data_IF_304436789865
#
_entry.id   IF_304436789865
#
_cell.length_a   1.000
_cell.length_b   1.000
_cell.length_c   1.000
_cell.angle_alpha   90.00
_cell.angle_beta   90.00
_cell.angle_gamma   90.00
#
_symmetry.space_group_name_H-M   'P 1'
#
loop_
_entity.id
_entity.type
_entity.pdbx_description
1 polymer ?
#
# COMPACT_ATOMS: atom_id res chain seq x y z
N UNK A 1 -22.53 -8.33 -5.63
CA UNK A 1 -22.25 -7.44 -5.52
C UNK A 1 -21.67 -6.82 -6.79
N UNK A 2 -20.11 -6.96 -7.45
CA UNK A 2 -19.30 -7.01 -8.10
C UNK A 2 -20.00 -7.41 -9.33
N UNK A 3 -20.09 -8.40 -9.46
CA UNK A 3 -20.92 -9.32 -10.85
C UNK A 3 -22.30 -8.36 -11.07
N UNK A 4 -22.77 -7.68 -10.17
CA UNK A 4 -24.26 -7.00 -10.33
C UNK A 4 -23.81 -5.85 -11.05
N UNK A 5 -22.85 -4.71 -10.99
CA UNK A 5 -22.46 -3.91 -11.47
C UNK A 5 -21.60 -3.83 -12.38
N UNK A 6 -20.98 -4.94 -12.76
CA UNK A 6 -20.20 -4.97 -13.96
C UNK A 6 -18.28 -4.74 -13.57
N UNK A 7 -18.27 -4.70 -11.89
CA UNK A 7 -17.16 -4.97 -12.01
C UNK A 7 -16.03 -5.84 -12.28
N UNK A 8 -14.63 -5.76 -12.07
CA UNK A 8 -14.46 -7.01 -12.47
C UNK A 8 -13.74 -7.45 -10.97
N UNK A 9 -14.39 -9.32 -10.84
CA UNK A 9 -14.11 -9.66 -9.94
C UNK A 9 -12.78 -9.13 -9.12
N UNK A 10 -12.82 -9.13 -7.48
CA UNK A 10 -11.56 -9.22 -7.07
C UNK A 10 -10.26 -10.21 -7.52
N UNK A 11 -9.57 -10.15 -7.52
CA UNK A 11 -8.50 -11.26 -7.90
C UNK A 11 -8.09 -12.20 -6.81
N UNK A 12 -8.78 -13.46 -6.71
CA UNK A 12 -8.84 -14.08 -5.71
C UNK A 12 -7.73 -15.22 -5.87
N UNK A 13 -6.20 -14.61 -5.93
CA UNK A 13 -5.18 -14.73 -5.97
C UNK A 13 -5.09 -15.17 -4.68
N UNK A 14 -4.63 -16.62 -4.41
CA UNK A 14 -3.73 -17.42 -3.15
C UNK A 14 -3.18 -17.96 -3.56
N UNK A 15 -2.28 -18.49 -2.19
CA UNK A 15 -1.34 -19.51 -2.04
C UNK A 15 -1.38 -20.37 -0.88
N UNK A 16 -0.42 -21.79 -1.07
CA UNK A 16 -0.91 -22.82 0.01
C UNK A 16 0.27 -22.29 1.00
N UNK A 17 0.15 -22.18 2.31
CA UNK A 17 1.05 -22.31 3.43
C UNK A 17 2.35 -22.18 3.12
N UNK A 18 2.80 -24.07 2.66
CA UNK A 18 3.70 -24.42 2.23
C UNK A 18 3.98 -24.35 1.32
N UNK A 19 4.46 -23.23 0.19
CA UNK A 19 4.88 -23.27 -0.28
C UNK A 19 5.62 -21.72 -0.51
N UNK A 20 6.79 -21.98 -1.10
CA UNK A 20 7.96 -21.00 -1.00
C UNK A 20 7.32 -19.58 -0.90
N UNK A 21 7.76 -18.82 -0.29
CA UNK A 21 7.39 -17.16 -0.23
C UNK A 21 7.60 -16.21 -1.44
N UNK A 22 8.74 -17.05 -2.29
CA UNK A 22 9.04 -16.33 -3.57
C UNK A 22 7.66 -16.66 -4.43
N UNK A 23 7.25 -17.73 -4.34
CA UNK A 23 5.73 -17.96 -5.18
C UNK A 23 4.81 -16.98 -4.61
N UNK A 24 4.50 -16.75 -3.48
CA UNK A 24 3.71 -15.79 -2.98
C UNK A 24 3.86 -14.75 -3.58
N UNK A 25 5.03 -14.22 -3.77
CA UNK A 25 5.34 -12.51 -4.06
C UNK A 25 5.44 -12.54 -5.60
N UNK A 26 5.66 -13.91 -6.49
CA UNK A 26 5.39 -13.50 -7.80
C UNK A 26 3.76 -13.52 -8.44
N UNK A 27 2.89 -14.65 -7.35
CA UNK A 27 1.53 -13.81 -7.51
C UNK A 27 1.05 -12.54 -7.04
N UNK A 28 1.97 -12.16 -6.32
CA UNK A 28 1.20 -10.68 -5.85
C UNK A 28 1.75 -9.99 -7.26
N UNK A 29 3.14 -9.72 -7.74
CA UNK A 29 3.14 -8.91 -8.94
C UNK A 29 2.52 -9.38 -10.17
N UNK A 30 2.38 -10.22 -10.37
CA UNK A 30 1.35 -11.01 -11.43
C UNK A 30 0.12 -10.31 -11.41
N UNK A 31 -0.66 -10.22 -10.15
CA UNK A 31 -2.11 -9.82 -10.31
C UNK A 31 -2.15 -8.02 -9.91
N UNK A 32 -0.59 -7.86 -9.04
CA UNK A 32 -0.70 -6.16 -8.57
C UNK A 32 -1.12 -6.38 -7.45
N UNK A 33 -1.36 -7.85 -6.34
CA UNK A 33 -1.79 -7.47 -5.47
C UNK A 33 -1.29 -6.90 -4.27
N UNK A 34 -1.59 -5.70 -3.50
CA UNK A 34 -1.01 -5.29 -2.17
C UNK A 34 -1.07 -6.25 -0.94
N UNK A 35 -1.79 -7.79 -1.51
CA UNK A 35 -1.79 -8.43 -0.20
C UNK A 35 -2.18 -10.29 -0.88
N UNK A 36 -1.90 -11.28 -0.26
CA UNK A 36 -2.38 -12.37 -0.60
C UNK A 36 -2.79 -13.29 0.14
N UNK A 37 -3.82 -13.94 0.30
CA UNK A 37 -4.74 -14.60 0.97
C UNK A 37 -3.47 -16.24 1.05
N UNK A 38 -3.35 -16.69 2.35
CA UNK A 38 -2.87 -18.12 2.86
C UNK A 38 -4.14 -19.26 3.02
N UNK A 39 -4.37 -20.04 1.68
CA UNK A 39 -5.45 -21.07 1.68
C UNK A 39 -4.90 -22.54 2.19
N UNK A 40 -5.51 -22.79 2.95
CA UNK A 40 -5.16 -24.60 3.37
C UNK A 40 -6.66 -25.29 3.31
N UNK A 41 -6.67 -26.51 2.55
CA UNK A 41 -7.81 -27.26 2.13
C UNK A 41 -7.25 -28.39 3.12
N UNK A 42 -8.98 -28.38 4.34
CA UNK A 42 -9.03 -29.60 5.55
C UNK A 42 -9.09 -30.63 4.84
N UNK A 43 -8.14 -31.64 5.51
CA UNK A 43 -8.25 -32.61 4.93
C UNK A 43 -9.49 -34.05 5.54
N UNK A 44 -10.45 -33.36 6.66
CA UNK A 44 -11.56 -34.38 6.82
C UNK A 44 -12.61 -33.74 5.78
N UNK A 45 -13.15 -32.58 5.97
CA UNK A 45 -13.60 -31.76 5.01
C UNK A 45 -14.11 -31.83 3.67
N UNK A 46 -12.67 -31.30 3.16
CA UNK A 46 -12.07 -31.26 1.70
C UNK A 46 -12.64 -29.35 1.56
N UNK A 47 -12.69 -28.69 2.13
CA UNK A 47 -12.85 -27.38 2.02
C UNK A 47 -11.67 -26.12 2.40
N UNK A 48 -12.23 -25.67 1.71
CA UNK A 48 -10.94 -24.47 1.34
C UNK A 48 -10.91 -23.56 3.30
N UNK A 49 -9.83 -23.60 3.35
CA UNK A 49 -9.99 -22.48 4.70
C UNK A 49 -8.62 -21.17 4.66
N UNK A 50 -8.85 -20.01 4.90
CA UNK A 50 -8.31 -19.42 5.01
C UNK A 50 -7.63 -19.18 6.56
N UNK A 51 -6.05 -19.59 6.48
CA UNK A 51 -5.14 -19.45 7.09
C UNK A 51 -4.82 -18.08 7.36
N UNK A 52 -4.34 -17.23 6.81
CA UNK A 52 -4.06 -15.59 7.43
C UNK A 52 -3.72 -14.50 5.92
N UNK A 53 -3.85 -13.74 5.99
CA UNK A 53 -3.31 -12.96 4.67
C UNK A 53 -2.28 -12.09 4.69
N UNK A 54 -1.12 -12.00 3.58
CA UNK A 54 -0.04 -11.38 4.03
C UNK A 54 0.21 -10.20 3.14
N UNK A 55 0.39 -8.96 3.63
CA UNK A 55 0.74 -8.05 3.06
C UNK A 55 2.10 -7.85 2.23
N UNK A 56 2.31 -6.62 1.30
CA UNK A 56 4.04 -6.71 1.03
C UNK A 56 4.57 -6.18 1.89
N UNK A 57 4.15 -5.27 2.59
CA UNK A 57 4.88 -5.27 3.97
C UNK A 57 5.23 -5.87 4.92
N UNK A 58 4.56 -6.73 5.21
CA UNK A 58 4.56 -7.70 5.89
C UNK A 58 6.40 -8.72 5.62
N UNK A 59 6.13 -8.91 4.10
CA UNK A 59 6.91 -9.75 3.67
C UNK A 59 7.95 -8.96 3.57
N UNK A 60 8.70 -7.54 3.04
CA UNK A 60 9.86 -6.80 3.62
C UNK A 60 10.51 -6.46 4.73
N UNK A 61 9.21 -6.72 5.79
CA UNK A 61 9.39 -6.34 7.47
C UNK A 61 10.31 -7.93 7.64
N UNK A 62 9.72 -8.92 6.85
CA UNK A 62 10.17 -10.48 7.67
C UNK A 62 11.59 -10.40 6.88
N UNK A 63 12.04 -10.15 5.87
CA UNK A 63 12.94 -10.33 4.92
C UNK A 63 13.74 -8.87 5.72
N UNK A 64 13.77 -7.86 6.25
CA UNK A 64 14.39 -7.03 6.78
C UNK A 64 14.78 -7.31 8.42
N UNK A 65 13.93 -8.08 8.97
CA UNK A 65 14.17 -8.76 10.34
C UNK A 65 15.44 -9.90 10.32
N UNK A 66 14.61 -11.19 9.64
CA UNK A 66 15.55 -11.93 9.68
C UNK A 66 16.68 -12.46 8.50
N UNK A 67 16.90 -11.26 7.43
CA UNK A 67 18.07 -11.50 6.48
C UNK A 67 19.11 -10.19 7.01
N UNK A 68 19.07 -9.59 7.88
CA UNK A 68 20.13 -8.31 7.90
C UNK A 68 21.44 -8.39 7.80
N UNK A 69 21.89 -9.09 7.97
CA UNK A 69 23.13 -9.62 7.61
C UNK A 69 23.41 -9.30 5.48
N UNK A 70 22.62 -9.61 5.35
CA UNK A 70 22.57 -9.11 3.94
C UNK A 70 21.76 -8.15 3.26
N UNK A 71 20.90 -7.90 4.11
CA UNK A 71 20.24 -6.28 3.58
C UNK A 71 21.21 -4.97 4.06
N UNK A 72 22.32 -5.22 4.86
CA UNK A 72 23.11 -4.30 4.99
C UNK A 72 24.50 -4.33 3.96
N UNK A 73 24.25 -5.05 2.86
CA UNK A 73 25.26 -5.23 2.00
C UNK A 73 24.13 -4.44 1.32
N UNK A 74 23.50 -3.48 0.87
CA UNK A 74 22.23 -2.92 -0.22
C UNK A 74 23.09 -1.98 -0.37
N UNK A 75 24.39 -1.43 -0.58
CA UNK A 75 24.89 0.03 -0.45
C UNK A 75 24.59 0.55 -1.83
N UNK A 76 23.91 0.14 -2.74
CA UNK A 76 23.67 1.26 -4.33
C UNK A 76 22.10 2.45 -3.64
N UNK A 77 22.64 3.09 -4.33
CA UNK A 77 21.15 4.40 -4.04
C UNK A 77 20.12 4.08 -4.62
N UNK A 78 18.75 4.04 -4.14
CA UNK A 78 17.71 4.15 -4.98
C UNK A 78 17.67 4.79 -6.35
N UNK A 79 18.67 6.15 -6.38
CA UNK A 79 18.46 6.16 -8.21
C UNK A 79 18.99 5.46 -8.73
N UNK A 80 20.70 4.95 -8.15
CA UNK A 80 21.52 3.72 -8.88
C UNK A 80 20.88 2.25 -9.00
N UNK A 81 19.66 1.80 -8.97
CA UNK A 81 19.00 1.01 -9.28
C UNK A 81 17.39 0.98 -9.69
N UNK A 82 17.37 2.60 -9.91
CA UNK A 82 15.83 2.96 -10.76
C UNK A 82 14.80 2.23 -9.69
N UNK A 83 14.59 2.14 -8.57
CA UNK A 83 13.75 2.18 -7.74
C UNK A 83 12.77 3.29 -7.52
N UNK A 84 11.42 2.75 -7.59
CA UNK A 84 10.64 3.91 -7.84
C UNK A 84 9.90 4.69 -9.35
N UNK A 85 9.18 5.60 -8.70
CA UNK A 85 8.36 6.23 -10.47
C UNK A 85 8.99 7.95 -10.11
N UNK A 86 9.61 8.20 -10.63
CA UNK A 86 10.36 9.63 -10.59
C UNK A 86 9.70 10.91 -11.71
N UNK A 87 8.56 10.62 -11.88
CA UNK A 87 8.05 11.06 -13.54
C UNK A 87 6.90 10.79 -13.39
N UNK A 88 5.40 11.96 -13.95
CA UNK A 88 4.30 11.74 -14.05
C UNK A 88 3.53 11.25 -12.61
N UNK A 89 4.07 11.68 -11.48
CA UNK A 89 3.99 11.61 -10.17
C UNK A 89 2.65 12.25 -9.60
N UNK A 90 1.12 11.09 -9.48
CA UNK A 90 0.14 12.02 -9.37
C UNK A 90 -0.13 12.65 -8.23
N UNK A 91 -0.30 14.10 -7.37
CA UNK A 91 -0.54 14.81 -6.62
C UNK A 91 -1.64 15.34 -6.56
N UNK A 92 -1.86 15.80 -5.25
CA UNK A 92 -2.99 16.57 -5.04
C UNK A 92 -2.70 17.76 -4.42
N UNK A 93 -3.81 18.89 -3.65
CA UNK A 93 -3.36 19.87 -2.95
C UNK A 93 -4.76 19.69 -1.42
N UNK A 94 -4.59 19.96 -0.49
CA UNK A 94 -4.99 20.45 1.02
C UNK A 94 -6.37 20.85 0.39
N UNK A 95 -6.80 21.49 -0.47
CA UNK A 95 -8.20 22.02 -0.78
C UNK A 95 -8.69 21.13 -2.03
N UNK A 96 -8.14 20.22 -2.67
CA UNK A 96 -8.75 19.14 -3.29
C UNK A 96 -9.94 18.47 -2.58
N UNK A 97 -10.62 17.67 -3.34
CA UNK A 97 -12.12 16.87 -2.75
C UNK A 97 -11.52 15.74 -3.07
N UNK A 98 -11.90 14.83 -1.91
CA UNK A 98 -11.84 13.67 -1.64
C UNK A 98 -11.98 12.73 -3.09
N UNK A 99 -13.31 13.02 -3.77
CA UNK A 99 -13.56 12.46 -4.81
C UNK A 99 -12.89 12.83 -5.69
N UNK A 100 -12.00 13.69 -6.21
CA UNK A 100 -11.30 13.88 -7.17
C UNK A 100 -9.96 12.97 -6.81
N UNK A 101 -9.11 13.07 -5.20
CA UNK A 101 -8.16 11.94 -5.14
C UNK A 101 -8.42 10.88 -5.30
N UNK A 102 -9.63 10.39 -4.88
CA UNK A 102 -9.81 9.43 -5.10
C UNK A 102 -10.28 8.13 -6.60
N UNK A 103 -10.64 9.81 -7.49
CA UNK A 103 -10.46 9.74 -8.70
C UNK A 103 -9.04 9.25 -9.75
N UNK A 104 -8.22 10.35 -9.22
CA UNK A 104 -6.73 9.90 -9.16
C UNK A 104 -6.00 8.65 -8.77
N UNK A 105 -6.86 7.96 -7.64
CA UNK A 105 -6.18 6.73 -6.95
C UNK A 105 -6.90 5.07 -8.46
N UNK A 106 -7.78 5.65 -8.40
CA UNK A 106 -8.78 4.43 -9.39
C UNK A 106 -7.67 5.01 -10.88
N UNK A 107 -7.71 6.03 -11.44
CA UNK A 107 -7.11 6.28 -12.57
C UNK A 107 -5.58 5.84 -12.64
N UNK A 108 -4.92 6.28 -11.95
CA UNK A 108 -3.26 5.69 -11.81
C UNK A 108 -2.94 4.31 -11.48
N UNK A 109 -4.01 3.50 -10.55
CA UNK A 109 -4.09 2.21 -9.97
C UNK A 109 -2.88 2.39 -8.75
N UNK A 110 -3.02 3.38 -8.22
CA UNK A 110 -2.20 3.79 -6.52
C UNK A 110 -3.17 4.01 -5.58
N UNK A 111 -2.35 3.46 -4.46
CA UNK A 111 -3.47 3.42 -2.99
C UNK A 111 -2.95 5.03 -2.41
N UNK A 112 -1.93 5.90 -2.88
CA UNK A 112 -1.72 6.77 -1.88
C UNK A 112 -1.23 8.02 -3.12
N UNK A 113 -1.85 9.42 -2.76
CA UNK A 113 -1.77 10.61 -3.53
C UNK A 113 -0.70 10.94 -2.58
N UNK A 114 0.51 11.50 -2.66
CA UNK A 114 1.35 12.89 -2.08
C UNK A 114 0.32 14.14 -1.72
N UNK A 115 0.16 14.94 -1.02
CA UNK A 115 -0.30 16.26 -1.06
C UNK A 115 0.39 17.07 -0.69
N UNK A 116 0.41 18.35 -1.47
CA UNK A 116 1.51 19.12 -1.57
C UNK A 116 1.13 20.82 -1.73
N UNK A 117 1.97 21.55 -1.36
CA UNK A 117 2.08 22.98 -1.35
C UNK A 117 1.52 23.68 -3.17
N UNK A 118 2.00 24.85 -2.93
CA UNK A 118 2.16 25.85 -4.39
C UNK A 118 3.43 25.20 -4.48
N UNK A 119 4.55 25.12 -3.48
CA UNK A 119 5.45 25.11 -4.25
C UNK A 119 5.96 23.61 -4.39
N UNK A 120 5.47 22.99 -4.06
CA UNK A 120 5.25 21.22 -4.70
C UNK A 120 6.07 20.08 -3.59
N UNK A 121 5.72 21.06 -2.23
CA UNK A 121 6.61 20.34 -1.09
C UNK A 121 5.54 19.71 -1.17
N UNK A 122 6.13 17.71 -0.10
CA UNK A 122 5.04 17.25 0.60
C UNK A 122 4.58 17.94 2.25
N UNK A 123 3.82 18.13 2.13
CA UNK A 123 2.95 18.10 3.01
C UNK A 123 2.15 16.98 4.04
N UNK A 124 1.54 16.11 3.60
CA UNK A 124 0.86 14.97 3.44
C UNK A 124 0.97 13.96 2.66
N UNK A 125 0.18 12.61 2.55
CA UNK A 125 -0.13 12.17 1.78
C UNK A 125 -1.81 10.81 2.30
N UNK A 126 -2.37 11.39 1.02
CA UNK A 126 -3.93 10.61 1.19
C UNK A 126 -4.07 9.23 0.87
N UNK A 127 -4.38 8.28 1.59
CA UNK A 127 -4.23 6.67 1.49
C UNK A 127 -5.55 6.56 1.20
N UNK A 128 -5.50 5.07 0.86
CA UNK A 128 -6.94 4.57 0.35
C UNK A 128 -7.77 4.23 1.52
N UNK A 129 -6.93 4.33 2.42
CA UNK A 129 -7.35 3.96 4.15
C UNK A 129 -8.30 5.30 4.38
N UNK A 130 -7.66 6.21 4.09
CA UNK A 130 -8.78 7.48 5.01
C UNK A 130 -9.66 7.68 3.78
N UNK A 131 -10.10 7.01 2.85
CA UNK A 131 -11.70 6.80 2.39
C UNK A 131 -12.43 6.40 3.55
N UNK A 132 -12.05 5.60 3.98
CA UNK A 132 -12.83 4.55 5.46
C UNK A 132 -13.67 5.47 6.06
N UNK A 133 -13.25 6.17 6.54
CA UNK A 133 -13.77 7.48 7.48
C UNK A 133 -14.83 8.54 6.60
N UNK A 134 -14.99 8.42 5.97
CA UNK A 134 -15.21 9.58 4.92
C UNK A 134 -16.76 8.86 4.39
N UNK A 135 -16.76 7.50 4.13
CA UNK A 135 -18.13 6.81 3.84
C UNK A 135 -18.44 5.90 5.16
N UNK A 136 -18.06 6.14 6.16
CA UNK A 136 -18.54 5.45 7.30
C UNK A 136 -19.81 6.13 7.62
N UNK A 137 -20.61 5.38 8.14
CA UNK A 137 -22.18 5.76 8.68
C UNK A 137 -23.07 6.20 7.35
N UNK A 138 -22.87 6.02 5.58
CA UNK A 138 -23.53 6.18 4.59
C UNK A 138 -23.90 7.95 4.52
N UNK A 139 -22.75 8.73 4.45
CA UNK A 139 -22.73 10.10 4.57
C UNK A 139 -22.30 10.34 3.41
N UNK A 140 -22.08 9.81 2.14
CA UNK A 140 -21.55 9.58 1.20
C UNK A 140 -21.19 11.72 0.50
N UNK A 141 -22.06 12.47 1.04
CA UNK A 141 -21.59 14.14 1.11
C UNK A 141 -20.23 13.94 1.49
N UNK A 142 -19.75 13.46 2.29
CA UNK A 142 -18.42 13.66 3.06
C UNK A 142 -16.69 13.44 2.15
N UNK A 143 -17.26 12.68 1.09
CA UNK A 143 -16.89 12.59 -0.49
C UNK A 143 -16.40 13.91 -1.23
N UNK A 144 -17.12 14.79 -1.04
CA UNK A 144 -17.21 16.45 -1.54
C UNK A 144 -16.29 17.28 -0.51
N UNK A 145 -16.02 16.72 0.77
CA UNK A 145 -15.36 17.20 1.44
C UNK A 145 -13.72 17.58 1.32
N UNK A 146 -12.86 18.56 1.54
CA UNK A 146 -11.56 18.85 1.32
C UNK A 146 -10.97 17.66 1.53
N UNK A 147 -9.50 16.83 1.19
CA UNK A 147 -8.77 16.48 1.73
C UNK A 147 -8.10 16.98 3.23
N UNK A 148 -7.99 18.12 3.26
CA UNK A 148 -7.62 18.67 4.70
C UNK A 148 -8.45 18.27 5.92
N UNK A 149 -9.67 18.52 5.72
CA UNK A 149 -10.90 17.71 6.49
C UNK A 149 -10.91 16.51 7.19
N UNK A 150 -10.94 15.86 5.74
CA UNK A 150 -10.55 14.41 5.96
C UNK A 150 -9.63 13.98 6.40
N UNK A 151 -8.31 14.63 6.46
CA UNK A 151 -7.40 13.91 7.01
C UNK A 151 -7.21 14.15 8.63
N UNK A 152 -8.13 15.28 8.75
CA UNK A 152 -8.04 15.77 10.06
C UNK A 152 -9.11 14.53 11.37
N UNK A 153 -9.82 13.65 10.47
CA UNK A 153 -10.49 12.33 10.87
C UNK A 153 -9.75 11.30 10.89
N UNK A 154 -8.29 11.77 10.68
CA UNK A 154 -7.70 10.38 11.08
C UNK A 154 -7.67 9.87 12.52
N UNK A 155 -6.70 8.96 12.97
CA UNK A 155 -6.79 8.47 14.47
C UNK A 155 -5.28 9.29 14.79
N UNK A 156 -4.92 9.75 16.22
CA UNK A 156 -3.91 9.89 16.24
C UNK A 156 -2.55 8.86 16.18
N UNK A 157 -3.19 8.01 16.19
CA UNK A 157 -2.55 6.48 16.05
C UNK A 157 -1.73 5.90 14.86
N UNK A 158 -2.20 7.29 13.30
CA UNK A 158 -1.75 6.99 12.21
C UNK A 158 -0.51 6.95 12.08
N UNK A 159 0.20 6.34 11.14
CA UNK A 159 1.29 6.16 10.83
C UNK A 159 2.26 7.42 10.40
N UNK A 160 3.00 8.24 10.66
CA UNK A 160 3.89 9.03 10.08
C UNK A 160 4.25 8.92 8.90
N UNK A 161 4.18 10.08 7.80
CA UNK A 161 4.92 9.91 6.05
C UNK A 161 6.35 9.88 6.12
N UNK A 162 7.00 8.30 6.01
CA UNK A 162 8.18 8.36 5.38
C UNK A 162 9.17 8.84 4.17
N UNK A 163 9.62 9.42 4.87
CA UNK A 163 10.30 10.25 3.20
C UNK A 163 12.24 9.77 2.84
N UNK A 164 12.78 9.88 1.68
CA UNK A 164 13.54 9.86 1.59
C UNK A 164 14.44 10.34 0.38
N UNK A 165 15.50 10.67 0.40
CA UNK A 165 15.95 10.88 -0.91
C UNK A 165 16.70 10.03 -1.59
N UNK A 166 16.49 10.69 -2.80
CA UNK A 166 17.24 9.75 -4.24
C UNK A 166 18.86 9.27 -3.94
N UNK A 167 19.46 9.58 -3.16
CA UNK A 167 20.90 9.27 -2.67
C UNK A 167 20.77 8.20 -1.68
N UNK A 168 19.39 8.12 -0.91
CA UNK A 168 19.66 7.26 0.27
C UNK A 168 19.73 5.94 -0.52
N UNK A 169 20.35 4.67 0.18
CA UNK A 169 20.51 3.27 0.08
C UNK A 169 19.24 2.70 0.21
N UNK A 170 19.77 1.42 -0.12
CA UNK A 170 18.85 0.24 0.15
C UNK A 170 18.81 -0.35 1.61
N UNK A 171 20.18 -0.72 1.87
CA UNK A 171 20.56 -0.76 3.23
C UNK A 171 19.52 0.58 4.27
N UNK A 172 19.62 1.22 4.18
CA UNK A 172 19.15 2.55 5.02
C UNK A 172 17.40 2.52 5.01
N UNK A 173 16.47 1.95 4.04
CA UNK A 173 15.81 1.52 3.66
C UNK A 173 15.13 0.37 4.65
N UNK A 174 15.75 -0.46 4.63
CA UNK A 174 15.51 -1.73 5.03
C UNK A 174 15.45 -1.61 6.79
N UNK A 175 16.64 -0.79 7.00
CA UNK A 175 16.61 -0.62 8.67
C UNK A 175 15.71 0.19 9.13
N UNK A 176 14.96 1.35 8.43
CA UNK A 176 13.79 1.58 8.85
C UNK A 176 12.40 0.93 8.57
N UNK A 177 12.61 0.39 8.20
CA UNK A 177 11.50 -0.70 7.44
C UNK A 177 11.52 -1.80 9.08
N UNK A 178 12.88 -2.33 9.12
CA UNK A 178 13.00 -2.99 10.63
C UNK A 178 12.47 -2.24 11.80
N UNK A 179 12.71 -1.16 11.75
CA UNK A 179 12.69 -0.73 12.88
C UNK A 179 11.32 0.33 12.94
N UNK A 180 10.71 0.15 12.29
CA UNK A 180 9.10 0.47 11.96
C UNK A 180 8.46 -0.43 12.83
N UNK A 181 7.24 0.29 13.61
CA UNK A 181 6.26 -0.33 14.27
C UNK A 181 5.37 -1.24 13.65
#
# INVERSE_FOLDING_TARGET
IEKAIGAIPIETVSVHPSKPLYEACRHMLESRARQISLVDVDSETNKEMVVSVIAQYHIVKFIAINNEHNTVLLKKTVRDIGLGTYSGIATALMSSSVLDVVHLMVKHDISCVPIVDSHGRVLNAFEAVDVIPCIKGGAYDDLDDSVGEALCKRPDESPDIYTCSEGDRLDSIFDTVRKSR
#
